data_IF_038387998067
#
_entry.id   IF_038387998067
#
_cell.length_a   1.000
_cell.length_b   1.000
_cell.length_c   1.000
_cell.angle_alpha   90.00
_cell.angle_beta   90.00
_cell.angle_gamma   90.00
#
_symmetry.space_group_name_H-M   'P 1'
#
loop_
_entity.id
_entity.type
_entity.pdbx_description
1 polymer ?
#
# COMPACT_ATOMS: atom_id res chain seq x y z
N UNK A 1 -22.03 -7.29 8.48
CA UNK A 1 -20.93 -7.39 7.36
C UNK A 1 -20.01 -6.54 6.94
N UNK A 2 -20.45 -5.69 5.83
CA UNK A 2 -20.51 -4.82 5.17
C UNK A 2 -19.14 -3.30 5.92
N UNK A 3 -19.25 -3.41 7.42
CA UNK A 3 -18.58 -2.91 8.39
C UNK A 3 -16.96 -3.06 9.18
N UNK A 4 -16.67 -4.39 9.13
CA UNK A 4 -15.62 -5.17 9.54
C UNK A 4 -14.41 -4.77 7.89
N UNK A 5 -15.41 -4.45 7.15
CA UNK A 5 -14.41 -4.53 5.52
C UNK A 5 -13.64 -3.21 5.82
N UNK A 6 -14.39 -1.94 6.51
CA UNK A 6 -13.54 -0.60 5.91
C UNK A 6 -12.52 -1.00 7.13
N UNK A 7 -12.36 -1.19 8.51
CA UNK A 7 -11.33 -1.19 9.33
C UNK A 7 -10.02 -1.68 8.95
N UNK A 8 -9.90 -3.11 7.95
CA UNK A 8 -8.75 -3.28 7.04
C UNK A 8 -8.46 -2.55 6.20
N UNK A 9 -9.24 -1.96 5.53
CA UNK A 9 -8.55 -0.96 4.06
C UNK A 9 -7.96 -0.06 5.01
N UNK A 10 -8.97 0.61 5.94
CA UNK A 10 -8.43 1.87 6.94
C UNK A 10 -7.10 1.74 7.47
N UNK A 11 -6.56 0.54 7.78
CA UNK A 11 -5.18 0.13 8.09
C UNK A 11 -4.14 0.02 7.14
N UNK A 12 -4.50 0.10 5.68
CA UNK A 12 -3.56 0.28 4.51
C UNK A 12 -3.41 1.08 4.19
N UNK A 13 -3.72 2.23 4.86
CA UNK A 13 -3.13 3.76 3.84
C UNK A 13 -2.94 4.92 4.59
N UNK A 14 -2.06 4.65 5.90
CA UNK A 14 -1.47 5.37 6.38
C UNK A 14 -0.26 5.54 6.45
N UNK A 15 0.28 6.63 6.39
CA UNK A 15 1.87 6.76 6.54
C UNK A 15 2.24 6.56 7.91
N UNK A 16 3.41 5.56 8.35
CA UNK A 16 3.59 5.58 9.74
C UNK A 16 4.41 6.88 10.46
N UNK A 17 3.98 7.81 10.41
CA UNK A 17 4.73 9.23 11.28
C UNK A 17 4.76 9.04 12.76
N UNK A 18 5.73 8.21 13.26
CA UNK A 18 5.55 8.46 14.86
C UNK A 18 6.39 9.39 15.50
N UNK A 19 5.68 9.81 16.80
CA UNK A 19 5.83 11.06 17.45
C UNK A 19 5.19 12.46 17.52
N UNK A 20 3.61 12.16 17.90
CA UNK A 20 3.12 12.50 19.09
C UNK A 20 2.41 11.53 20.36
N UNK A 21 2.35 12.28 20.91
CA UNK A 21 1.48 11.66 22.31
C UNK A 21 0.11 12.00 22.12
N UNK A 22 -0.52 11.04 21.07
CA UNK A 22 -1.52 11.06 20.61
C UNK A 22 -2.81 10.59 21.24
N UNK A 23 -3.61 11.45 21.90
CA UNK A 23 -4.45 11.43 23.00
C UNK A 23 -5.76 10.42 22.08
N UNK A 24 -5.80 9.56 23.40
CA UNK A 24 -6.88 8.44 23.14
C UNK A 24 -8.55 9.14 22.44
N UNK A 25 -8.89 9.08 21.15
CA UNK A 25 -9.83 9.67 20.87
C UNK A 25 -10.92 9.10 20.80
N UNK A 26 -11.79 10.11 22.47
CA UNK A 26 -13.33 9.33 22.50
C UNK A 26 -14.10 9.01 21.40
N UNK A 27 -15.09 7.94 21.71
CA UNK A 27 -15.80 7.93 20.91
C UNK A 27 -17.37 8.88 20.64
N UNK A 28 -17.17 9.19 21.57
CA UNK A 28 -17.86 10.38 21.07
C UNK A 28 -17.68 11.97 20.32
N UNK A 29 -16.00 12.07 20.31
CA UNK A 29 -15.20 13.06 19.54
C UNK A 29 -15.46 12.54 18.17
N UNK A 30 -15.90 11.63 17.49
CA UNK A 30 -16.12 10.96 16.24
C UNK A 30 -17.01 11.62 15.64
N UNK A 31 -16.81 12.38 14.74
CA UNK A 31 -17.92 12.56 13.63
C UNK A 31 -19.65 11.96 13.54
N UNK A 32 -20.46 12.12 12.87
CA UNK A 32 -21.84 11.04 13.12
C UNK A 32 -21.33 10.31 11.91
N UNK A 33 -20.57 10.88 10.23
CA UNK A 33 -20.14 9.76 9.48
C UNK A 33 -18.78 9.23 10.16
N UNK A 34 -18.11 9.44 10.49
CA UNK A 34 -17.05 8.65 11.18
C UNK A 34 -17.63 7.25 12.49
N UNK A 35 -18.31 8.02 13.11
CA UNK A 35 -18.89 6.81 14.06
C UNK A 35 -20.23 5.89 13.37
N UNK A 36 -20.60 6.14 12.45
CA UNK A 36 -21.62 5.23 11.63
C UNK A 36 -20.61 4.48 10.67
N UNK A 37 -19.59 4.83 9.93
CA UNK A 37 -18.31 3.93 9.55
C UNK A 37 -17.80 2.73 10.40
N UNK A 38 -17.43 3.07 11.89
CA UNK A 38 -16.41 2.81 13.03
C UNK A 38 -17.84 1.79 13.68
N UNK A 39 -19.20 2.07 13.88
CA UNK A 39 -20.02 1.58 14.38
C UNK A 39 -19.75 0.04 15.24
N UNK A 40 -19.45 -1.01 14.16
CA UNK A 40 -19.02 -2.09 14.51
C UNK A 40 -17.57 -2.36 15.86
N UNK A 41 -17.15 -1.15 15.68
CA UNK A 41 -16.18 -1.29 16.76
C UNK A 41 -16.31 -0.46 18.03
N UNK A 42 -17.54 0.08 18.36
CA UNK A 42 -17.79 0.84 19.44
C UNK A 42 -17.96 0.22 20.32
N UNK A 43 -18.19 -1.16 21.16
CA UNK A 43 -18.20 -2.01 22.05
C UNK A 43 -16.78 -2.47 22.56
N UNK A 44 -15.99 -2.13 21.59
CA UNK A 44 -14.34 -2.49 21.84
C UNK A 44 -13.35 -0.84 21.59
N UNK A 45 -14.26 -0.08 21.34
CA UNK A 45 -13.25 0.98 20.82
C UNK A 45 -12.18 1.73 22.18
N UNK A 46 -12.30 2.10 22.91
CA UNK A 46 -11.95 2.13 24.26
C UNK A 46 -10.79 1.55 24.39
N UNK A 47 -10.74 0.18 24.03
CA UNK A 47 -10.03 -0.95 24.50
C UNK A 47 -8.76 -1.20 23.36
N UNK A 48 -9.10 -0.13 22.24
CA UNK A 48 -7.94 0.22 21.17
C UNK A 48 -6.72 1.07 21.71
N UNK A 49 -5.89 0.30 21.51
CA UNK A 49 -4.81 1.41 21.67
C UNK A 49 -4.87 3.10 20.76
N UNK A 50 -4.38 4.05 21.65
CA UNK A 50 -4.84 5.30 20.92
C UNK A 50 -3.87 5.42 19.33
N UNK A 51 -3.08 5.04 19.25
CA UNK A 51 -2.93 5.08 17.89
C UNK A 51 -3.97 4.38 16.81
N UNK A 52 -4.13 3.21 17.11
CA UNK A 52 -4.95 2.25 16.40
C UNK A 52 -6.73 3.13 16.07
N UNK A 53 -6.88 3.77 17.08
CA UNK A 53 -8.30 4.58 17.25
C UNK A 53 -7.97 5.47 16.46
N UNK A 54 -6.80 6.31 16.07
CA UNK A 54 -6.38 7.48 15.06
C UNK A 54 -6.24 7.07 13.79
N UNK A 55 -6.03 5.66 13.77
CA UNK A 55 -5.51 4.90 12.54
C UNK A 55 -7.32 4.82 11.88
N UNK A 56 -8.02 4.22 12.90
CA UNK A 56 -9.53 4.32 12.08
C UNK A 56 -10.14 5.41 12.27
N UNK A 57 -9.59 6.66 12.59
CA UNK A 57 -10.46 7.88 12.18
C UNK A 57 -9.97 8.14 11.27
N UNK A 58 -8.32 8.69 10.94
CA UNK A 58 -7.95 9.00 9.84
C UNK A 58 -8.35 8.14 8.39
N UNK A 59 -8.60 6.79 8.46
CA UNK A 59 -9.44 6.00 7.54
C UNK A 59 -10.61 6.58 7.16
N UNK A 60 -11.86 6.41 8.49
CA UNK A 60 -12.72 6.57 7.88
C UNK A 60 -13.28 8.01 7.08
N UNK A 61 -12.16 9.24 7.93
CA UNK A 61 -12.37 10.50 7.32
C UNK A 61 -11.84 9.92 5.75
N UNK A 62 -10.66 9.56 5.54
CA UNK A 62 -10.64 9.49 3.61
C UNK A 62 -11.35 8.65 3.18
N UNK A 63 -12.66 7.61 4.25
CA UNK A 63 -13.28 7.21 2.85
C UNK A 63 -14.24 7.78 2.59
N UNK A 64 -14.77 9.17 3.73
CA UNK A 64 -15.86 9.87 3.36
C UNK A 64 -15.38 10.92 1.91
N UNK A 65 -14.53 10.82 1.54
CA UNK A 65 -14.05 11.95 0.71
C UNK A 65 -13.71 11.24 -0.65
N UNK A 66 -13.70 9.78 -0.42
CA UNK A 66 -13.96 8.29 -1.71
C UNK A 66 -15.39 9.32 -2.77
N UNK A 67 -15.03 9.47 -4.05
CA UNK A 67 -16.04 8.98 -4.90
C UNK A 67 -16.81 7.64 -5.15
N UNK A 68 -17.97 7.22 -5.26
CA UNK A 68 -18.63 5.96 -5.10
C UNK A 68 -17.96 5.22 -6.04
N UNK A 69 -17.42 5.36 -7.51
CA UNK A 69 -16.43 4.79 -7.72
C UNK A 69 -14.78 4.18 -7.41
N UNK A 70 -14.42 5.28 -6.65
CA UNK A 70 -13.00 4.68 -5.65
C UNK A 70 -13.40 3.61 -4.68
N UNK A 71 -14.82 4.49 -4.13
CA UNK A 71 -15.40 3.40 -3.03
C UNK A 71 -15.69 1.57 -3.42
N UNK A 72 -16.27 1.72 -5.14
CA UNK A 72 -16.69 0.56 -5.36
C UNK A 72 -15.08 -0.41 -5.59
N UNK A 73 -14.19 0.29 -6.22
CA UNK A 73 -12.44 -0.50 -6.08
C UNK A 73 -12.12 -0.63 -5.47
N UNK A 74 -12.47 0.05 -4.00
CA UNK A 74 -11.82 -0.62 -2.78
C UNK A 74 -12.38 -1.40 -2.18
N UNK A 75 -14.17 -1.71 -2.37
CA UNK A 75 -14.68 -2.98 -1.79
C UNK A 75 -14.46 -4.23 -2.54
N UNK A 76 -13.75 -4.23 -3.86
CA UNK A 76 -13.80 -5.14 -4.88
C UNK A 76 -12.56 -5.62 -4.22
N UNK A 77 -11.27 -4.65 -4.19
CA UNK A 77 -9.72 -5.00 -3.36
C UNK A 77 -10.18 -5.93 -2.13
N UNK A 78 -10.96 -5.13 -1.54
CA UNK A 78 -10.86 -5.51 -0.05
C UNK A 78 -11.66 -7.28 -0.03
N UNK A 79 -12.69 -7.39 -1.22
CA UNK A 79 -12.98 -8.73 -0.85
C UNK A 79 -12.22 -9.88 -1.98
N UNK A 80 -11.47 -9.32 -2.64
CA UNK A 80 -10.32 -10.26 -3.08
C UNK A 80 -9.46 -10.58 -1.88
N UNK A 81 -9.37 -9.46 -1.50
CA UNK A 81 -8.20 -9.77 -0.16
C UNK A 81 -8.86 -10.86 0.78
N UNK A 82 -10.52 -10.78 1.44
CA UNK A 82 -10.60 -12.12 2.19
C UNK A 82 -10.60 -13.25 1.37
N UNK A 83 -10.71 -13.75 0.09
CA UNK A 83 -10.79 -14.49 -0.40
C UNK A 83 -9.13 -15.64 -0.32
N UNK A 84 -8.79 -14.53 0.07
CA UNK A 84 -7.09 -15.27 -0.65
C UNK A 84 -7.49 -16.17 0.96
N UNK A 85 -6.33 -16.88 0.44
CA UNK A 85 -5.91 -17.95 1.60
C UNK A 85 -5.19 -17.83 2.75
N UNK A 86 -5.35 -17.87 4.08
CA UNK A 86 -4.57 -17.26 5.49
C UNK A 86 -3.06 -17.14 5.48
N UNK A 87 -2.48 -17.93 4.83
CA UNK A 87 -0.76 -18.42 4.40
C UNK A 87 -0.69 -16.98 3.23
N UNK A 88 -1.81 -16.89 2.00
CA UNK A 88 -1.21 -16.07 1.26
C UNK A 88 -1.68 -14.42 1.89
N UNK A 89 -2.52 -14.14 2.68
CA UNK A 89 -2.71 -12.92 3.35
C UNK A 89 -1.34 -12.41 3.87
N UNK A 90 -0.98 -13.45 5.11
CA UNK A 90 0.51 -13.41 6.20
C UNK A 90 1.09 -12.99 4.96
N UNK A 91 1.40 -13.47 3.93
CA UNK A 91 2.47 -12.92 3.31
C UNK A 91 2.55 -11.42 2.92
N UNK A 92 1.32 -11.23 2.38
CA UNK A 92 0.88 -9.86 2.02
C UNK A 92 0.88 -8.84 2.88
N UNK A 93 0.47 -9.28 4.22
CA UNK A 93 0.66 -8.42 5.37
C UNK A 93 2.36 -7.98 5.61
N UNK A 94 3.11 -9.44 5.75
CA UNK A 94 4.39 -9.49 5.98
C UNK A 94 5.28 -8.31 4.63
N UNK A 95 4.68 -7.98 3.02
CA UNK A 95 4.96 -7.50 2.50
C UNK A 95 4.77 -6.37 2.62
N UNK A 96 3.54 -6.03 3.34
CA UNK A 96 3.14 -4.62 3.67
C UNK A 96 3.88 -3.69 4.14
N UNK A 97 4.04 -4.45 5.96
CA UNK A 97 4.90 -4.05 7.11
C UNK A 97 6.57 -3.60 6.66
N UNK A 98 6.99 -4.43 5.93
CA UNK A 98 8.36 -4.27 5.40
C UNK A 98 8.29 -3.24 4.05
N UNK A 99 7.02 -2.61 3.55
CA UNK A 99 7.14 -1.73 2.86
C UNK A 99 6.78 -0.78 3.47
N UNK A 100 6.25 -0.61 4.77
CA UNK A 100 5.75 0.61 5.83
C UNK A 100 6.77 0.97 6.71
N UNK A 101 8.01 0.06 6.66
CA UNK A 101 8.87 0.69 7.43
C UNK A 101 10.33 0.94 6.14
N UNK A 102 10.01 1.50 5.28
CA UNK A 102 10.79 2.11 4.43
C UNK A 102 10.64 3.33 4.20
N UNK A 103 11.77 4.24 4.31
CA UNK A 103 11.58 5.75 4.19
C UNK A 103 10.49 6.19 3.46
N UNK A 104 9.90 7.35 3.44
CA UNK A 104 8.86 8.36 2.69
C UNK A 104 9.46 8.13 1.23
N UNK A 105 10.62 8.72 0.88
CA UNK A 105 11.14 8.99 -0.20
C UNK A 105 11.13 7.16 -0.75
N UNK A 106 11.66 6.67 -0.62
CA UNK A 106 11.61 5.04 -1.15
C UNK A 106 10.33 4.79 -1.29
N UNK A 107 9.47 4.55 -0.40
CA UNK A 107 7.92 4.57 -0.62
C UNK A 107 7.37 5.04 -1.75
N UNK A 108 7.87 6.56 -2.05
CA UNK A 108 7.53 7.26 -2.76
C UNK A 108 7.76 6.40 -4.18
N UNK A 109 9.16 6.27 -4.41
CA UNK A 109 9.38 5.90 -5.15
C UNK A 109 9.28 4.68 -6.04
N UNK A 110 9.09 3.69 -5.12
CA UNK A 110 8.51 2.10 -5.14
C UNK A 110 7.14 2.49 -6.28
N UNK A 111 6.17 3.61 -5.23
CA UNK A 111 4.98 3.62 -5.89
C UNK A 111 4.62 4.21 -7.51
N UNK A 112 5.98 4.93 -7.88
CA UNK A 112 5.81 5.63 -9.23
C UNK A 112 6.32 4.18 -10.04
N UNK A 113 7.56 3.28 -9.66
CA UNK A 113 7.77 2.47 -10.63
C UNK A 113 6.38 1.19 -10.76
N UNK A 114 6.04 0.91 -9.84
CA UNK A 114 4.67 0.31 -9.89
C UNK A 114 3.61 0.62 -10.52
N UNK A 115 3.34 2.30 -10.44
CA UNK A 115 2.15 2.82 -11.22
C UNK A 115 3.10 2.61 -13.07
N UNK A 116 4.42 2.75 -12.88
CA UNK A 116 4.66 2.88 -14.40
C UNK A 116 4.77 1.50 -15.21
N UNK A 117 4.92 0.72 -14.10
CA UNK A 117 4.92 -0.72 -14.44
C UNK A 117 3.48 -1.04 -15.06
N UNK A 118 2.59 -1.14 -14.62
CA UNK A 118 0.95 -0.97 -14.33
C UNK A 118 0.56 -0.29 -15.37
N UNK A 119 1.20 0.70 -16.43
CA UNK A 119 1.04 1.65 -17.61
C UNK A 119 1.24 0.62 -18.95
N UNK A 120 2.40 -0.22 -18.66
CA UNK A 120 3.08 -1.32 -19.72
C UNK A 120 1.88 -1.84 -20.36
N UNK A 121 1.57 -2.32 -21.63
CA UNK A 121 0.82 -3.45 -22.39
C UNK A 121 1.14 -5.01 -21.62
N UNK A 122 -0.32 -5.07 -21.38
CA UNK A 122 -0.40 -6.44 -21.16
C UNK A 122 0.78 -7.21 -21.27
N UNK A 123 1.05 -7.42 -22.77
CA UNK A 123 2.06 -8.29 -22.95
C UNK A 123 3.69 -8.40 -22.59
N UNK A 124 4.14 -6.73 -22.36
CA UNK A 124 5.26 -5.85 -22.01
C UNK A 124 5.01 -6.88 -20.16
N UNK A 125 4.29 -6.21 -19.76
CA UNK A 125 4.15 -6.69 -18.15
C UNK A 125 4.19 -8.30 -17.57
N UNK A 126 3.42 -8.93 -18.89
CA UNK A 126 3.64 -10.25 -18.32
C UNK A 126 5.34 -11.10 -18.98
N UNK A 127 6.01 -10.77 -19.97
CA UNK A 127 7.53 -10.83 -20.82
C UNK A 127 8.40 -10.50 -19.14
N UNK A 128 8.41 -9.56 -18.40
CA UNK A 128 8.58 -8.68 -17.44
C UNK A 128 9.17 -9.58 -16.52
N UNK A 129 7.33 -9.91 -15.92
CA UNK A 129 7.07 -11.10 -14.89
C UNK A 129 7.93 -12.79 -14.69
N UNK A 130 7.51 -13.00 -16.25
CA UNK A 130 8.44 -14.47 -16.79
C UNK A 130 10.00 -14.66 -16.40
N UNK A 131 10.72 -13.34 -17.03
CA UNK A 131 11.84 -13.04 -16.87
C UNK A 131 12.55 -12.41 -15.72
N UNK A 132 11.44 -12.03 -14.69
CA UNK A 132 12.00 -11.91 -13.24
C UNK A 132 11.63 -13.39 -12.43
N UNK A 133 10.93 -14.17 -13.23
CA UNK A 133 10.41 -15.83 -12.55
C UNK A 133 11.98 -16.77 -12.87
N UNK A 134 12.43 -16.31 -13.83
CA UNK A 134 13.51 -17.11 -14.67
C UNK A 134 14.82 -16.73 -14.06
N UNK A 135 15.12 -15.54 -13.29
CA UNK A 135 16.38 -14.92 -12.35
C UNK A 135 16.87 -15.82 -11.68
N UNK A 136 18.11 -16.07 -11.37
CA UNK A 136 18.03 -16.51 -9.93
C UNK A 136 18.54 -15.11 -8.61
N UNK A 137 18.33 -15.13 -7.67
CA UNK A 137 18.84 -14.17 -6.67
C UNK A 137 19.92 -13.13 -7.02
N UNK A 138 20.83 -14.02 -7.34
CA UNK A 138 21.80 -12.69 -7.60
C UNK A 138 21.81 -11.82 -9.28
N UNK A 139 21.01 -12.56 -10.07
CA UNK A 139 20.86 -12.19 -11.07
C UNK A 139 19.27 -11.43 -11.07
N UNK A 140 19.03 -11.20 -10.25
CA UNK A 140 17.59 -10.60 -9.87
C UNK A 140 18.55 -8.88 -9.11
N UNK A 141 19.33 -8.70 -8.06
CA UNK A 141 19.90 -8.26 -7.88
C UNK A 141 20.30 -7.16 -8.63
N UNK A 142 21.38 -7.83 -9.40
CA UNK A 142 22.00 -7.61 -10.90
C UNK A 142 21.06 -6.52 -11.93
N UNK A 143 20.36 -7.25 -12.16
CA UNK A 143 18.63 -6.19 -12.68
C UNK A 143 18.47 -4.91 -12.13
N UNK A 144 18.25 -4.90 -10.50
CA UNK A 144 17.55 -4.17 -10.09
C UNK A 144 18.33 -2.91 -10.03
N UNK A 145 19.73 -3.15 -9.51
CA UNK A 145 20.47 -2.18 -9.46
C UNK A 145 21.37 -1.84 -10.60
N UNK A 146 21.30 -1.99 -12.05
CA UNK A 146 21.12 -1.66 -13.31
C UNK A 146 20.12 -1.19 -13.54
N UNK A 147 18.81 -1.22 -13.34
CA UNK A 147 17.45 -0.44 -13.69
C UNK A 147 17.87 0.88 -12.59
N UNK A 148 17.61 0.76 -11.55
CA UNK A 148 18.27 2.01 -10.48
C UNK A 148 19.51 2.92 -11.41
N UNK A 149 20.63 2.39 -11.02
CA UNK A 149 21.50 2.93 -11.81
C UNK A 149 21.25 3.83 -13.44
N UNK A 150 20.13 3.35 -14.35
CA UNK A 150 20.26 4.04 -15.85
C UNK A 150 19.17 4.83 -15.24
N UNK A 151 18.66 4.98 -14.48
CA UNK A 151 17.21 6.09 -14.13
C UNK A 151 18.49 7.52 -13.62
N UNK A 152 19.50 7.25 -13.02
CA UNK A 152 20.30 8.86 -12.89
C UNK A 152 21.23 8.99 -13.97
N UNK A 153 21.13 8.43 -14.73
CA UNK A 153 22.29 8.68 -16.13
C UNK A 153 21.09 9.37 -17.06
N UNK A 154 21.60 10.62 -17.38
CA UNK A 154 21.21 11.55 -18.50
C UNK A 154 21.00 10.62 -20.13
N UNK A 155 20.02 11.52 -21.09
CA UNK A 155 20.22 10.38 -21.96
C UNK A 155 21.19 10.05 -22.94
N UNK A 156 22.17 11.01 -22.96
CA UNK A 156 23.75 10.63 -23.37
C UNK A 156 24.61 9.60 -22.66
N UNK A 157 24.51 9.70 -21.85
CA UNK A 157 25.00 8.72 -20.91
C UNK A 157 24.39 7.31 -21.20
N UNK A 158 23.41 7.24 -21.18
CA UNK A 158 22.54 5.79 -21.04
C UNK A 158 22.80 5.19 -22.69
N UNK A 159 23.06 6.49 -23.89
CA UNK A 159 22.82 6.38 -25.14
C UNK A 159 24.87 5.54 -25.50
N UNK A 160 25.78 6.15 -24.17
CA UNK A 160 26.90 5.53 -24.52
C UNK A 160 26.91 4.13 -23.48
N UNK A 161 26.01 3.61 -23.07
CA UNK A 161 26.28 2.44 -22.09
C UNK A 161 25.66 1.24 -23.37
N UNK A 162 24.63 1.82 -24.20
CA UNK A 162 24.31 0.69 -25.74
C UNK A 162 25.55 0.54 -25.83
N UNK A 163 25.93 1.52 -26.61
CA UNK A 163 27.01 1.54 -27.76
C UNK A 163 28.24 0.58 -27.24
N UNK A 164 28.83 -0.35 -26.00
CA UNK A 164 29.78 -1.12 -25.56
C UNK A 164 29.40 -2.10 -24.72
N UNK A 165 28.00 -2.82 -25.68
CA UNK A 165 27.36 -4.05 -25.49
C UNK A 165 27.21 -4.85 -26.89
#
# INVERSE_FOLDING_TARGET
MMTRAIVYVLTLLAPLAAMAGDAAVGWHDLSRQERKLLAPLQDSWDTLPAERQQKLRKGAARWQHLSPEQRARVKQRFERWQRLPPQQRARVRQHFERFMTLPPAERRHLREQYREFRRLPAERRQQLRERWRSMTPQQRRHFIERREHARHLTPRQRRELHRHR
#
